data_IF_829440246611
#
_entry.id   IF_829440246611
#
_cell.length_a   1.000
_cell.length_b   1.000
_cell.length_c   1.000
_cell.angle_alpha   90.00
_cell.angle_beta   90.00
_cell.angle_gamma   90.00
#
_symmetry.space_group_name_H-M   'P 1'
#
loop_
_entity.id
_entity.type
_entity.pdbx_description
1 polymer ?
#
# COMPACT_ATOMS: atom_id res chain seq x y z
N UNK A 1 57.62 31.28 -17.97
CA UNK A 1 57.06 29.74 -17.79
C UNK A 1 57.71 29.03 -16.92
N UNK A 2 57.22 28.82 -15.62
CA UNK A 2 57.60 27.97 -14.59
C UNK A 2 57.05 26.82 -14.84
N UNK A 3 57.86 25.67 -14.89
CA UNK A 3 56.86 24.17 -15.14
C UNK A 3 57.01 23.73 -13.70
N UNK A 4 55.34 24.02 -13.20
CA UNK A 4 55.25 23.49 -11.82
C UNK A 4 55.05 21.90 -12.03
N UNK A 5 56.07 21.51 -11.06
CA UNK A 5 56.08 20.20 -11.00
C UNK A 5 55.15 19.75 -9.81
N UNK A 6 54.05 18.89 -10.17
CA UNK A 6 53.35 17.95 -9.52
C UNK A 6 53.48 17.10 -8.81
N UNK A 7 54.59 17.31 -7.57
CA UNK A 7 55.09 16.00 -7.10
C UNK A 7 53.67 15.28 -6.09
N UNK A 8 53.46 14.10 -6.63
CA UNK A 8 52.28 13.24 -6.27
C UNK A 8 53.31 12.68 -5.01
N UNK A 9 52.14 13.43 -3.87
CA UNK A 9 52.78 12.77 -2.79
C UNK A 9 51.62 11.55 -2.22
N UNK A 10 52.71 10.84 -2.02
CA UNK A 10 52.38 9.03 -1.63
C UNK A 10 52.16 8.98 -0.21
N UNK A 11 50.64 9.00 -0.19
CA UNK A 11 50.47 8.84 1.33
C UNK A 11 50.25 7.88 2.14
N UNK A 12 51.28 7.84 3.03
CA UNK A 12 52.04 7.01 3.72
C UNK A 12 51.36 7.34 5.69
N UNK A 13 50.14 6.93 5.35
CA UNK A 13 49.38 7.02 6.44
C UNK A 13 48.23 6.80 6.68
N UNK A 14 47.64 6.06 7.29
CA UNK A 14 46.45 5.16 6.88
C UNK A 14 45.12 5.82 7.09
N UNK A 15 44.92 6.53 7.61
CA UNK A 15 44.04 7.72 7.76
C UNK A 15 43.56 8.70 7.25
N UNK A 16 44.39 9.64 6.26
CA UNK A 16 44.28 10.55 5.68
C UNK A 16 43.89 10.18 4.30
N UNK A 17 44.17 8.77 3.44
CA UNK A 17 43.72 8.92 2.80
C UNK A 17 41.99 8.25 2.44
N UNK A 18 41.71 7.51 3.48
CA UNK A 18 40.14 7.02 3.17
C UNK A 18 39.26 8.22 3.56
N UNK A 19 39.56 9.15 4.42
CA UNK A 19 39.11 10.46 4.63
C UNK A 19 38.47 11.33 3.20
N UNK A 20 40.10 11.31 2.52
CA UNK A 20 39.85 11.75 1.35
C UNK A 20 39.52 10.90 0.02
N UNK A 21 39.39 10.24 -0.01
CA UNK A 21 38.34 8.70 -0.50
C UNK A 21 36.74 9.29 -0.29
N UNK A 22 36.62 9.02 0.75
CA UNK A 22 35.27 9.04 1.21
C UNK A 22 34.49 10.21 0.90
N UNK A 23 34.89 11.28 0.81
CA UNK A 23 35.02 12.64 0.58
C UNK A 23 34.68 12.66 -0.85
N UNK A 24 35.49 12.00 -1.58
CA UNK A 24 35.53 12.24 -3.15
C UNK A 24 34.49 11.61 -3.16
N UNK A 25 34.32 9.99 -3.03
CA UNK A 25 32.40 9.35 -3.36
C UNK A 25 31.25 9.60 -2.64
N UNK A 26 31.53 10.52 -1.87
CA UNK A 26 30.28 11.16 -1.28
C UNK A 26 29.98 12.51 -2.19
N UNK A 27 31.07 13.12 -2.68
CA UNK A 27 31.10 13.67 -3.85
C UNK A 27 30.58 13.80 -5.38
N UNK A 28 30.82 12.27 -5.46
CA UNK A 28 30.31 11.78 -6.72
C UNK A 28 29.06 10.87 -6.59
N UNK A 29 28.55 10.80 -5.29
CA UNK A 29 27.74 9.79 -4.30
C UNK A 29 26.13 10.47 -4.92
N UNK A 30 26.28 11.97 -5.68
CA UNK A 30 24.42 12.12 -6.21
C UNK A 30 23.55 12.27 -5.30
N UNK A 31 21.94 11.88 -6.61
CA UNK A 31 21.15 11.86 -5.56
C UNK A 31 21.04 11.18 -4.86
N UNK A 32 21.54 9.69 -5.34
CA UNK A 32 21.51 8.81 -4.38
C UNK A 32 22.26 8.54 -2.72
N UNK A 33 22.55 9.68 -2.57
CA UNK A 33 22.65 9.88 -1.13
C UNK A 33 21.50 10.12 -0.42
N UNK A 34 20.63 10.86 -0.83
CA UNK A 34 19.53 11.89 -0.54
C UNK A 34 17.71 11.05 -1.15
N UNK A 35 18.57 10.27 -1.51
CA UNK A 35 16.84 8.94 -1.44
C UNK A 35 16.61 8.32 -0.37
N UNK A 36 14.95 9.11 -0.12
CA UNK A 36 14.09 8.84 1.20
C UNK A 36 12.70 8.29 0.35
N UNK A 37 12.73 7.30 -0.20
CA UNK A 37 11.50 6.84 -0.61
C UNK A 37 10.29 6.47 0.16
N UNK A 38 8.92 7.47 0.01
CA UNK A 38 8.16 6.69 1.10
C UNK A 38 7.23 5.72 0.97
N UNK A 39 7.24 5.11 2.37
CA UNK A 39 6.43 3.41 2.62
C UNK A 39 4.94 3.70 1.98
N UNK A 40 4.39 2.59 1.10
CA UNK A 40 3.20 2.35 0.71
C UNK A 40 2.24 1.10 1.97
N UNK A 41 1.22 1.83 2.70
CA UNK A 41 0.61 1.17 4.27
C UNK A 41 -0.31 1.05 3.40
N UNK A 42 -0.43 -0.52 4.26
CA UNK A 42 -2.02 -0.81 4.66
C UNK A 42 -2.39 -1.82 6.03
N UNK A 43 -3.41 -1.96 6.35
CA UNK A 43 -3.46 -2.79 7.21
C UNK A 43 -4.93 -3.56 7.04
N UNK A 44 -4.50 -5.18 7.48
CA UNK A 44 -4.92 -6.11 6.81
C UNK A 44 -5.50 -6.43 8.52
N UNK A 45 -7.07 -7.36 8.28
CA UNK A 45 -7.42 -8.03 9.44
C UNK A 45 -7.62 -9.56 9.11
N UNK A 46 -6.98 -10.64 10.33
CA UNK A 46 -6.98 -11.48 10.38
C UNK A 46 -7.64 -12.41 11.37
N UNK A 47 -8.42 -13.46 10.67
CA UNK A 47 -9.03 -14.03 12.25
C UNK A 47 -7.96 -14.94 13.24
N UNK A 48 -8.41 -14.26 14.51
CA UNK A 48 -7.70 -14.93 15.84
C UNK A 48 -8.17 -16.48 15.94
N UNK A 49 -7.37 -17.12 16.48
CA UNK A 49 -7.54 -18.82 16.96
C UNK A 49 -8.48 -19.01 17.27
N UNK A 50 -9.28 -18.31 17.92
CA UNK A 50 -10.81 -18.68 19.05
C UNK A 50 -12.14 -17.68 18.12
N UNK A 51 -11.65 -17.23 17.73
CA UNK A 51 -12.91 -16.12 17.02
C UNK A 51 -12.84 -15.04 17.83
N UNK A 52 -13.10 -14.67 19.23
CA UNK A 52 -13.31 -13.50 19.79
C UNK A 52 -12.28 -12.61 19.68
N UNK A 53 -11.00 -12.53 19.23
CA UNK A 53 -9.99 -12.10 18.88
C UNK A 53 -9.82 -11.83 17.89
N UNK A 54 -9.02 -10.71 16.43
CA UNK A 54 -8.77 -11.40 15.57
C UNK A 54 -7.14 -10.23 15.46
N UNK A 55 -6.69 -10.37 14.82
CA UNK A 55 -5.02 -10.21 14.45
C UNK A 55 -5.52 -8.48 13.18
N UNK A 56 -4.93 -7.42 13.87
CA UNK A 56 -4.62 -6.20 12.68
C UNK A 56 -3.24 -6.59 12.33
N UNK A 57 -2.68 -6.53 11.24
CA UNK A 57 -1.56 -5.99 10.92
C UNK A 57 -1.67 -5.01 9.80
N UNK A 58 -0.30 -4.25 10.00
CA UNK A 58 -0.09 -2.80 9.46
C UNK A 58 1.17 -3.16 8.54
N UNK A 59 1.37 -3.19 7.41
CA UNK A 59 2.49 -3.15 6.83
C UNK A 59 2.80 -2.12 5.85
N UNK A 60 4.16 -1.89 5.65
CA UNK A 60 4.97 -1.17 5.01
C UNK A 60 5.88 -1.50 3.72
N UNK A 61 5.87 -1.35 2.86
CA UNK A 61 5.92 -1.56 1.19
C UNK A 61 6.81 -0.67 0.58
N UNK A 62 8.07 -0.55 -0.11
CA UNK A 62 8.53 -0.05 -0.93
C UNK A 62 9.40 1.33 -0.58
N UNK A 63 9.58 1.18 0.74
CA UNK A 63 10.61 2.39 1.34
C UNK A 63 11.51 2.19 1.16
N UNK A 64 12.49 3.36 1.47
CA UNK A 64 13.72 3.69 1.51
C UNK A 64 13.94 5.16 2.57
N UNK A 65 15.11 4.97 3.52
CA UNK A 65 15.87 3.99 3.86
C UNK A 65 15.22 2.85 5.16
N UNK A 66 16.12 1.79 5.29
CA UNK A 66 15.28 0.77 6.33
C UNK A 66 14.86 0.88 7.67
N UNK A 67 15.42 2.42 8.17
CA UNK A 67 14.77 3.14 9.44
C UNK A 67 13.13 3.41 9.44
N UNK A 68 12.48 2.75 9.50
CA UNK A 68 11.20 3.02 10.00
C UNK A 68 10.67 2.58 10.81
N UNK A 69 9.39 2.99 11.72
CA UNK A 69 8.98 3.00 13.31
C UNK A 69 7.78 2.62 12.62
N UNK A 70 7.08 2.14 13.49
CA UNK A 70 5.49 1.59 13.49
C UNK A 70 5.08 2.05 14.90
N UNK A 71 3.77 2.66 15.14
CA UNK A 71 3.02 2.74 16.53
C UNK A 71 1.76 1.98 16.08
N UNK A 72 1.51 1.49 17.20
CA UNK A 72 -0.08 1.25 17.17
C UNK A 72 -0.95 2.29 18.51
N UNK A 73 -2.33 2.71 18.23
CA UNK A 73 -2.78 3.77 19.10
C UNK A 73 -4.66 3.26 19.52
N UNK A 74 -4.78 3.35 20.22
CA UNK A 74 -5.99 3.08 20.70
C UNK A 74 -6.38 3.79 21.01
N UNK A 75 -7.56 5.22 20.55
CA UNK A 75 -8.43 5.81 21.16
C UNK A 75 -7.24 6.60 21.44
N UNK A 76 -5.98 7.43 20.83
CA UNK A 76 -5.04 7.85 21.02
C UNK A 76 -3.82 7.65 22.16
N UNK A 77 -3.92 6.26 22.91
CA UNK A 77 -3.28 5.60 24.27
C UNK A 77 -1.95 4.58 22.97
N UNK A 78 -1.09 4.99 22.82
CA UNK A 78 0.24 3.92 22.55
C UNK A 78 0.08 2.64 23.48
N UNK A 79 0.34 1.64 22.22
CA UNK A 79 -0.10 0.51 22.18
C UNK A 79 1.13 -0.49 22.17
N UNK A 80 2.37 0.27 21.39
CA UNK A 80 3.75 -0.40 21.27
C UNK A 80 4.25 -1.47 21.99
N UNK A 81 4.10 -2.07 23.27
CA UNK A 81 4.79 -3.04 23.92
C UNK A 81 3.59 -3.98 23.69
N UNK A 82 2.72 -3.84 23.17
CA UNK A 82 1.38 -5.30 22.92
C UNK A 82 1.63 -5.53 21.28
N UNK A 83 1.96 -4.91 20.46
CA UNK A 83 2.44 -4.89 19.25
C UNK A 83 3.34 -6.41 18.53
N UNK A 84 3.26 -7.30 18.12
CA UNK A 84 4.18 -7.85 17.47
C UNK A 84 5.09 -7.37 16.42
N UNK A 85 6.21 -6.82 16.20
CA UNK A 85 6.59 -6.02 15.19
C UNK A 85 7.85 -7.11 14.46
N UNK A 86 8.17 -7.42 13.17
CA UNK A 86 9.17 -8.13 12.70
C UNK A 86 9.94 -7.54 11.95
N UNK A 87 11.02 -7.84 11.85
CA UNK A 87 12.29 -6.90 11.84
C UNK A 87 12.08 -6.82 10.14
N UNK A 88 12.90 -4.70 9.85
CA UNK A 88 13.20 -5.02 8.30
C UNK A 88 13.55 -5.77 7.42
N UNK A 89 12.72 -6.52 6.16
CA UNK A 89 13.34 -7.25 5.38
C UNK A 89 13.75 -6.53 3.91
N UNK A 90 14.63 -7.07 3.22
CA UNK A 90 14.56 -6.38 1.78
C UNK A 90 13.51 -7.05 1.13
N UNK A 91 12.90 -5.82 -0.11
CA UNK A 91 12.08 -6.59 -1.12
C UNK A 91 12.54 -6.93 -2.37
N UNK A 92 14.15 -7.23 -3.05
CA UNK A 92 14.88 -7.61 -3.62
C UNK A 92 15.04 -6.21 -4.57
N UNK A 93 14.00 -5.02 -5.08
CA UNK A 93 14.11 -4.35 -5.92
C UNK A 93 15.35 -3.17 -5.64
N UNK A 94 15.93 -3.46 -4.38
CA UNK A 94 16.62 -2.54 -3.54
C UNK A 94 16.08 -1.57 -2.57
N UNK A 95 14.37 -1.85 -2.22
CA UNK A 95 13.58 -1.37 -1.19
C UNK A 95 13.43 -2.40 0.10
N UNK A 96 12.78 -1.68 1.02
CA UNK A 96 12.42 -2.44 2.02
C UNK A 96 10.92 -2.95 2.08
N UNK A 97 10.75 -3.78 3.39
CA UNK A 97 9.41 -4.00 3.73
C UNK A 97 9.30 -4.61 5.75
N UNK A 98 8.48 -4.04 5.70
CA UNK A 98 7.96 -4.41 7.97
C UNK A 98 6.59 -4.27 7.74
N UNK A 99 6.31 -5.07 8.89
CA UNK A 99 4.88 -5.04 9.49
C UNK A 99 4.69 -5.27 10.90
N UNK A 100 3.16 -4.71 11.26
CA UNK A 100 3.48 -4.61 13.20
C UNK A 100 2.34 -5.65 13.00
N UNK A 101 1.87 -6.18 13.58
CA UNK A 101 0.69 -6.71 13.99
C UNK A 101 0.06 -6.54 15.65
N UNK A 102 -1.54 -6.53 15.89
CA UNK A 102 -2.18 -6.40 17.46
C UNK A 102 -2.66 -7.13 17.50
N UNK A 103 -3.26 -7.68 18.79
CA UNK A 103 -4.58 -8.72 18.79
C UNK A 103 -5.41 -7.63 19.09
N UNK A 104 -6.70 -7.84 18.76
CA UNK A 104 -7.88 -6.74 19.24
C UNK A 104 -9.03 -7.35 19.29
N UNK A 105 -10.50 -7.26 20.16
CA UNK A 105 -11.65 -7.43 20.57
C UNK A 105 -11.79 -7.36 19.13
N UNK A 106 -13.02 -8.70 18.23
CA UNK A 106 -14.19 -8.34 17.60
C UNK A 106 -14.92 -7.20 17.40
N UNK A 107 -14.70 -6.23 16.87
CA UNK A 107 -15.85 -5.58 16.73
C UNK A 107 -15.56 -4.30 17.12
N UNK A 108 -13.82 -4.41 17.93
CA UNK A 108 -13.22 -3.12 18.14
C UNK A 108 -12.07 -2.51 17.40
N UNK A 109 -11.72 -3.11 16.00
CA UNK A 109 -10.76 -2.92 14.78
C UNK A 109 -10.68 -1.15 14.62
N UNK A 110 -12.16 -0.44 14.28
CA UNK A 110 -11.89 0.79 14.08
C UNK A 110 -11.32 1.71 15.09
N UNK A 111 -11.14 1.58 16.70
CA UNK A 111 -10.68 2.23 17.44
C UNK A 111 -9.03 2.11 17.09
N UNK A 112 -8.91 1.42 16.24
CA UNK A 112 -7.35 1.14 16.44
C UNK A 112 -6.69 1.44 15.00
N UNK A 113 -5.51 2.51 15.38
CA UNK A 113 -4.83 3.16 14.23
C UNK A 113 -3.11 2.78 14.15
N UNK A 114 -2.69 3.09 12.95
CA UNK A 114 -1.76 2.20 12.46
C UNK A 114 -1.06 3.68 12.46
N UNK A 115 0.26 4.12 13.10
CA UNK A 115 1.33 5.46 12.87
C UNK A 115 2.49 4.71 12.46
N UNK A 116 2.58 4.96 11.71
CA UNK A 116 3.96 5.02 10.59
C UNK A 116 4.91 6.45 10.63
N UNK A 117 6.46 5.94 10.84
CA UNK A 117 7.44 7.18 10.97
C UNK A 117 8.12 7.03 9.43
N UNK A 118 8.53 7.76 8.98
CA UNK A 118 9.72 7.34 8.03
C UNK A 118 10.08 8.11 7.69
N UNK A 119 11.79 8.87 7.01
CA UNK A 119 11.68 9.82 6.63
C UNK A 119 11.38 10.78 5.14
N UNK A 120 11.08 8.94 4.05
CA UNK A 120 10.64 9.52 3.05
C UNK A 120 9.08 10.46 3.76
N UNK A 121 8.37 10.22 4.69
CA UNK A 121 7.30 10.85 4.59
C UNK A 121 7.63 12.33 5.41
N UNK A 122 6.45 13.50 4.71
CA UNK A 122 6.61 14.26 5.15
C UNK A 122 5.84 14.70 6.92
N UNK A 123 5.15 14.08 7.36
CA UNK A 123 4.59 13.75 7.97
C UNK A 123 3.97 12.27 8.56
N UNK A 124 3.45 11.80 10.06
CA UNK A 124 3.48 10.58 10.07
C UNK A 124 2.41 10.08 9.24
N UNK A 125 2.34 8.78 9.20
CA UNK A 125 1.00 8.57 8.04
C UNK A 125 -0.08 7.49 9.19
N UNK A 126 -0.81 7.90 9.48
CA UNK A 126 -1.91 6.92 10.34
C UNK A 126 -3.17 6.15 9.45
N UNK A 127 -2.96 5.07 9.45
CA UNK A 127 -3.42 4.13 8.66
C UNK A 127 -4.93 3.31 9.52
N UNK A 128 -5.89 3.47 9.16
CA UNK A 128 -7.06 2.58 9.87
C UNK A 128 -7.56 0.97 9.05
N UNK A 129 -7.84 -0.08 9.61
CA UNK A 129 -8.51 -0.62 8.97
C UNK A 129 -9.80 -0.74 8.09
N UNK A 130 -10.41 -1.07 7.04
CA UNK A 130 -11.25 -0.84 6.31
C UNK A 130 -11.92 -2.02 6.13
N UNK A 131 -13.26 -2.38 6.51
CA UNK A 131 -13.94 -3.60 5.41
C UNK A 131 -13.97 -3.78 4.74
N UNK A 132 -14.04 -4.77 4.10
CA UNK A 132 -13.80 -5.06 2.51
C UNK A 132 -15.32 -4.86 1.93
N UNK A 133 -15.89 -3.55 1.71
CA UNK A 133 -17.61 -3.94 0.87
C UNK A 133 -17.57 -4.24 -0.39
N UNK A 134 -16.37 -4.88 -1.22
CA UNK A 134 -15.90 -5.17 -2.59
C UNK A 134 -17.46 -6.21 -3.07
N UNK A 135 -17.96 -7.23 -2.26
CA UNK A 135 -18.58 -8.14 -2.39
C UNK A 135 -20.04 -7.46 -2.95
N UNK A 136 -20.43 -6.09 -2.24
CA UNK A 136 -21.50 -5.51 -1.97
C UNK A 136 -21.89 -4.83 -3.25
N UNK A 137 -20.81 -4.54 -4.10
CA UNK A 137 -20.33 -3.81 -5.86
C UNK A 137 -20.24 -5.03 -6.52
N UNK A 138 -19.98 -5.82 -6.68
CA UNK A 138 -20.02 -7.08 -7.51
C UNK A 138 -21.44 -7.85 -7.49
N UNK A 139 -22.43 -7.60 -6.22
CA UNK A 139 -23.70 -8.33 -6.46
C UNK A 139 -24.45 -7.09 -7.03
N UNK A 140 -24.35 -6.13 -7.00
CA UNK A 140 -25.28 -5.09 -6.97
C UNK A 140 -25.18 -5.48 -8.49
N UNK A 141 -23.40 -5.01 -9.28
CA UNK A 141 -23.71 -5.25 -10.87
C UNK A 141 -24.31 -6.13 -11.32
N UNK A 142 -24.28 -7.29 -10.94
CA UNK A 142 -24.98 -8.73 -11.36
C UNK A 142 -26.57 -8.35 -11.71
N UNK A 143 -27.19 -7.93 -10.25
CA UNK A 143 -28.70 -7.61 -10.76
C UNK A 143 -28.82 -6.53 -11.76
N UNK A 144 -28.11 -5.23 -12.08
CA UNK A 144 -28.79 -4.67 -13.11
C UNK A 144 -28.43 -5.17 -13.94
N UNK A 145 -27.65 -5.70 -14.52
CA UNK A 145 -27.48 -6.37 -16.15
C UNK A 145 -28.71 -7.70 -16.02
N UNK A 146 -29.04 -8.63 -15.28
CA UNK A 146 -30.73 -9.47 -14.97
C UNK A 146 -31.07 -8.43 -15.41
N UNK A 147 -31.71 -7.37 -15.14
CA UNK A 147 -32.86 -6.33 -14.79
C UNK A 147 -32.84 -5.78 -16.59
N UNK A 148 -31.77 -5.69 -17.43
CA UNK A 148 -31.80 -5.10 -18.08
C UNK A 148 -31.70 -6.12 -19.63
N UNK A 149 -31.05 -7.16 -19.08
CA UNK A 149 -31.29 -8.35 -20.71
C UNK A 149 -32.94 -8.74 -20.07
N UNK A 150 -33.72 -9.10 -19.12
CA UNK A 150 -35.21 -9.21 -18.97
C UNK A 150 -36.05 -7.89 -19.22
N UNK A 151 -35.95 -7.03 -19.72
CA UNK A 151 -36.29 -5.77 -20.41
C UNK A 151 -36.38 -5.76 -21.55
N UNK A 152 -35.03 -5.93 -22.07
CA UNK A 152 -34.91 -6.28 -23.35
C UNK A 152 -35.55 -7.82 -24.19
N UNK A 153 -35.59 -8.56 -23.47
CA UNK A 153 -36.31 -9.86 -23.97
C UNK A 153 -37.95 -9.67 -24.05
N UNK A 154 -38.60 -8.79 -22.73
CA UNK A 154 -39.91 -8.02 -23.03
C UNK A 154 -40.32 -7.83 -24.18
N UNK A 155 -39.39 -6.49 -24.59
CA UNK A 155 -39.72 -5.49 -25.31
C UNK A 155 -39.55 -6.41 -26.41
N UNK A 156 -38.68 -7.06 -27.03
CA UNK A 156 -38.06 -8.27 -28.33
C UNK A 156 -39.35 -9.03 -28.12
N UNK A 157 -39.94 -9.51 -27.25
CA UNK A 157 -41.89 -10.62 -26.93
C UNK A 157 -42.78 -9.72 -27.62
N UNK A 158 -42.75 -8.37 -27.15
CA UNK A 158 -44.09 -7.66 -27.41
C UNK A 158 -44.01 -6.69 -28.72
N UNK A 159 -42.91 -6.55 -29.42
CA UNK A 159 -42.96 -6.12 -30.69
C UNK A 159 -42.87 -7.63 -31.84
N UNK A 160 -42.22 -8.50 -31.43
CA UNK A 160 -42.68 -9.72 -32.29
C UNK A 160 -43.90 -10.13 -32.20
N UNK A 161 -44.46 -10.17 -31.07
CA UNK A 161 -45.84 -10.17 -31.14
C UNK A 161 -47.17 -9.60 -31.41
N UNK A 162 -46.42 -8.31 -31.35
CA UNK A 162 -47.34 -7.08 -32.21
C UNK A 162 -47.19 -7.47 -33.78
N UNK A 163 -46.37 -7.72 -34.78
CA UNK A 163 -45.47 -8.01 -35.87
C UNK A 163 -46.62 -9.21 -36.29
N UNK A 164 -46.40 -10.21 -35.31
CA UNK A 164 -47.48 -11.50 -35.78
C UNK A 164 -49.29 -11.42 -35.88
N UNK A 165 -49.10 -10.15 -34.74
CA UNK A 165 -51.09 -10.07 -34.84
C UNK A 165 -51.35 -9.21 -36.01
N UNK A 166 -50.46 -8.41 -36.85
CA UNK A 166 -50.49 -7.43 -37.99
C UNK A 166 -50.72 -8.50 -39.18
N UNK A 167 -49.87 -9.59 -39.16
CA UNK A 167 -49.51 -10.38 -40.56
C UNK A 167 -50.64 -11.60 -39.95
N UNK A 168 -51.40 -11.78 -39.05
CA UNK A 168 -52.59 -12.37 -38.72
C UNK A 168 -53.95 -11.57 -39.22
N UNK A 169 -53.78 -10.27 -39.22
CA UNK A 169 -54.73 -9.46 -39.34
C UNK A 169 -54.70 -8.52 -40.54
N UNK A 170 -54.61 -9.05 -41.70
CA UNK A 170 -54.48 -8.05 -42.73
C UNK A 170 -55.42 -7.35 -43.57
N UNK A 171 -56.75 -7.76 -43.10
CA UNK A 171 -57.98 -7.28 -43.68
C UNK A 171 -58.89 -6.67 -42.56
N UNK A 172 -58.59 -5.34 -42.64
CA UNK A 172 -59.24 -4.29 -41.56
C UNK A 172 -58.91 -2.66 -42.69
N UNK A 173 -59.11 -2.25 -43.64
CA UNK A 173 -59.29 -0.94 -43.96
C UNK A 173 -60.63 -1.17 -44.83
#
# INVERSE_FOLDING_TARGET
>A
MILGNRSKKKCRRHGSCIHEWLRRYMGFGGPCLTRADPPKVDVIRHPGPDGEDVSLRCRAFGFYPADIKFKWEREGKDMSLQMELVDTRPSGDGNFQKWASVSVPRGEELKYVCVVEHEGLAQPLAVKWVPDTSLSNKATVGVVIVILLILVAVVGFVIWKRSQRRELNPCKL
#
